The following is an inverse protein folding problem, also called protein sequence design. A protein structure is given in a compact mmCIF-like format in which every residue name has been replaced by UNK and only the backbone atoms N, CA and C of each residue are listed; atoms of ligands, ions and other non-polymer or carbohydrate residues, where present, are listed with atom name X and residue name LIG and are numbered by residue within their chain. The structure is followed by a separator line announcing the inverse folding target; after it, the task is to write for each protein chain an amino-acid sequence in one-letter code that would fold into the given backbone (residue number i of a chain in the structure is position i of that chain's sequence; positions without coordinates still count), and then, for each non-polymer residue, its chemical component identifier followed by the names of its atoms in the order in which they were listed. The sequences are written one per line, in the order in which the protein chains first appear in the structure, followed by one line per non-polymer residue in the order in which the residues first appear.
data_IF_898741699105
#
_entry.id   IF_898741699105
#
_cell.length_a   1.000
_cell.length_b   1.000
_cell.length_c   1.000
_cell.angle_alpha   90.00
_cell.angle_beta   90.00
_cell.angle_gamma   90.00
#
_symmetry.space_group_name_H-M   'P 1'
#
loop_
_entity.id
_entity.type
_entity.pdbx_description
1 polymer ?
#
# COMPACT_ATOMS: atom_id res chain seq x y z
N UNK A 1 -31.22 -54.11 22.11
CA UNK A 1 -30.08 -54.07 21.43
C UNK A 1 -30.55 -52.51 21.07
N UNK A 2 -32.28 -51.49 20.60
CA UNK A 2 -32.01 -50.21 20.06
C UNK A 2 -31.30 -49.29 20.62
N UNK A 3 -31.52 -49.45 22.30
CA UNK A 3 -31.02 -48.52 23.17
C UNK A 3 -29.61 -48.57 22.83
N UNK A 4 -28.77 -49.68 23.09
CA UNK A 4 -27.31 -49.63 22.62
C UNK A 4 -26.89 -49.00 21.25
N UNK A 5 -27.68 -48.91 20.42
CA UNK A 5 -27.32 -48.39 18.78
C UNK A 5 -27.52 -47.10 19.25
N UNK A 6 -28.41 -45.94 20.02
CA UNK A 6 -28.94 -45.14 19.93
C UNK A 6 -27.39 -44.14 21.21
N UNK A 7 -26.91 -45.47 22.10
CA UNK A 7 -25.71 -44.47 23.12
C UNK A 7 -24.21 -44.59 21.96
N UNK A 8 -24.10 -45.89 20.98
CA UNK A 8 -23.25 -45.24 19.67
C UNK A 8 -23.01 -44.35 19.33
N UNK A 9 -24.32 -44.11 18.77
CA UNK A 9 -24.68 -43.02 17.43
C UNK A 9 -24.15 -42.00 18.36
N UNK A 10 -24.76 -41.55 19.64
CA UNK A 10 -24.16 -40.10 20.48
C UNK A 10 -23.44 -40.28 20.85
N UNK A 11 -22.37 -41.41 20.95
CA UNK A 11 -20.55 -41.14 21.44
C UNK A 11 -19.78 -40.87 20.21
N UNK A 12 -20.46 -41.02 18.77
CA UNK A 12 -19.99 -40.90 17.46
C UNK A 12 -20.20 -38.99 17.22
N UNK A 13 -21.65 -38.95 17.70
CA UNK A 13 -21.75 -37.79 17.22
C UNK A 13 -21.17 -36.41 17.97
N UNK A 14 -21.18 -37.04 19.75
CA UNK A 14 -20.25 -35.71 20.54
C UNK A 14 -18.66 -36.35 20.05
N UNK A 15 -18.14 -36.67 19.47
CA UNK A 15 -16.53 -37.46 19.16
C UNK A 15 -16.27 -36.47 17.94
N UNK A 16 -17.31 -35.96 17.19
CA UNK A 16 -16.86 -34.71 15.88
C UNK A 16 -17.08 -33.43 15.99
N UNK A 17 -17.25 -33.06 17.79
CA UNK A 17 -16.76 -32.08 18.32
C UNK A 17 -16.28 -31.34 18.78
N UNK A 18 -15.23 -32.23 19.32
CA UNK A 18 -14.02 -32.66 19.97
C UNK A 18 -12.40 -32.46 18.53
N UNK A 19 -13.24 -32.37 17.72
CA UNK A 19 -12.22 -31.98 16.21
C UNK A 19 -12.46 -30.93 15.44
N UNK A 20 -12.87 -30.25 16.38
CA UNK A 20 -12.90 -28.84 15.67
C UNK A 20 -11.76 -28.26 15.91
N UNK A 21 -11.35 -27.90 14.11
CA UNK A 21 -10.22 -27.05 14.28
C UNK A 21 -9.64 -26.12 15.05
N UNK A 22 -8.57 -26.12 15.67
CA UNK A 22 -8.08 -24.96 16.83
C UNK A 22 -7.99 -23.78 15.87
N UNK A 23 -8.24 -22.47 16.72
CA UNK A 23 -7.55 -21.12 15.95
C UNK A 23 -6.24 -21.28 15.49
N UNK A 24 -5.53 -21.71 16.06
CA UNK A 24 -4.03 -22.12 15.59
C UNK A 24 -3.87 -22.63 14.13
N UNK A 25 -4.82 -23.06 13.66
CA UNK A 25 -4.39 -23.85 12.10
C UNK A 25 -5.63 -22.59 11.11
N UNK A 26 -6.16 -22.11 11.61
CA UNK A 26 -6.83 -20.74 10.94
C UNK A 26 -6.33 -19.38 10.66
N UNK A 27 -5.62 -19.06 11.71
CA UNK A 27 -4.84 -18.03 12.08
C UNK A 27 -3.92 -17.86 11.62
N UNK A 28 -3.13 -17.55 10.60
CA UNK A 28 -1.61 -17.83 10.06
C UNK A 28 -1.34 -16.42 9.73
N UNK A 29 0.01 -16.22 11.37
CA UNK A 29 0.39 -14.84 11.28
C UNK A 29 1.16 -14.58 10.20
N UNK A 30 1.29 -13.41 9.65
CA UNK A 30 2.25 -13.25 8.67
C UNK A 30 3.93 -13.38 9.62
N UNK A 31 5.00 -13.89 8.44
CA UNK A 31 6.16 -13.69 9.08
C UNK A 31 7.11 -13.00 8.09
N UNK A 32 7.84 -12.04 9.00
CA UNK A 32 8.96 -11.31 8.24
C UNK A 32 8.26 -10.07 7.72
N UNK A 33 7.02 -10.07 8.31
CA UNK A 33 6.85 -7.98 7.92
C UNK A 33 5.28 -7.92 9.03
N UNK A 34 6.45 -6.87 10.03
CA UNK A 34 5.68 -6.46 11.16
C UNK A 34 4.01 -6.08 10.56
N UNK A 35 3.38 -5.95 11.46
CA UNK A 35 1.74 -5.77 10.86
C UNK A 35 1.67 -4.27 10.75
N UNK A 36 1.11 -3.67 10.22
CA UNK A 36 0.67 -2.19 10.38
C UNK A 36 -0.16 -2.05 11.93
N UNK A 37 -1.04 -2.98 12.39
CA UNK A 37 -1.27 -2.94 13.32
C UNK A 37 -0.87 -2.89 14.61
N UNK A 38 0.31 -3.56 14.43
CA UNK A 38 1.38 -3.62 15.63
C UNK A 38 2.50 -2.85 15.05
N UNK A 39 2.62 -2.25 13.97
CA UNK A 39 4.25 -1.64 13.89
C UNK A 39 4.53 -0.23 14.90
N UNK A 40 3.20 0.34 15.56
CA UNK A 40 3.87 1.75 16.23
C UNK A 40 3.85 1.23 17.73
N UNK A 41 5.08 0.41 18.27
CA UNK A 41 4.92 0.20 19.79
C UNK A 41 6.12 1.05 20.21
N UNK A 42 7.02 1.26 19.84
CA UNK A 42 7.99 2.11 20.58
C UNK A 42 8.43 3.36 19.42
N UNK A 43 8.67 4.84 20.15
CA UNK A 43 9.26 5.83 19.74
C UNK A 43 10.30 5.69 18.10
N UNK A 44 11.11 4.78 18.47
CA UNK A 44 12.15 4.38 17.70
C UNK A 44 10.93 3.98 15.83
N UNK A 45 9.70 2.93 16.63
CA UNK A 45 8.72 2.92 15.38
C UNK A 45 8.16 3.86 14.55
N UNK A 46 7.76 4.78 15.49
CA UNK A 46 6.88 6.21 15.05
C UNK A 46 7.63 7.03 14.55
N UNK A 47 9.22 7.12 14.57
CA UNK A 47 9.92 7.83 14.13
C UNK A 47 10.09 7.41 12.58
N UNK A 48 10.60 5.96 12.51
CA UNK A 48 10.42 5.54 11.26
C UNK A 48 9.51 5.56 10.53
N UNK A 49 8.26 5.22 10.88
CA UNK A 49 6.67 5.62 10.54
C UNK A 49 6.61 7.18 10.00
N UNK A 50 7.25 8.04 10.96
CA UNK A 50 6.92 9.43 10.31
C UNK A 50 8.36 9.72 9.09
N UNK A 51 9.41 9.24 9.25
CA UNK A 51 10.76 9.16 8.04
C UNK A 51 9.79 8.20 6.57
N UNK A 52 9.01 7.25 6.97
CA UNK A 52 8.64 6.40 5.75
C UNK A 52 7.65 7.79 4.82
N UNK A 53 6.92 8.51 5.98
CA UNK A 53 6.06 9.56 5.26
C UNK A 53 6.64 10.52 4.13
N UNK A 54 8.22 10.50 4.34
CA UNK A 54 8.97 11.61 3.63
C UNK A 54 8.96 10.73 2.38
N UNK A 55 9.45 9.88 2.07
CA UNK A 55 9.59 9.01 0.49
C UNK A 55 9.03 9.24 -0.69
N UNK A 56 7.43 9.22 -0.24
CA UNK A 56 7.30 9.63 -1.39
C UNK A 56 7.57 10.87 -2.28
N UNK A 57 7.97 12.00 -1.62
CA UNK A 57 8.47 13.57 -2.09
C UNK A 57 9.42 13.61 -3.20
N UNK A 58 10.98 12.33 -2.47
CA UNK A 58 11.69 12.53 -3.76
C UNK A 58 11.04 11.51 -4.33
N UNK A 59 10.28 10.43 -4.55
CA UNK A 59 10.15 9.66 -5.91
C UNK A 59 9.77 9.68 -7.55
N UNK A 60 10.93 9.70 -7.99
CA UNK A 60 9.87 10.48 -9.50
C UNK A 60 9.53 9.66 -10.62
N UNK A 61 9.60 8.26 -10.10
CA UNK A 61 8.69 7.26 -10.37
C UNK A 61 7.59 6.43 -9.84
N UNK A 62 6.66 6.35 -10.60
CA UNK A 62 5.78 5.46 -9.52
C UNK A 62 5.50 4.12 -11.14
N UNK A 63 4.93 4.72 -11.91
CA UNK A 63 4.75 4.02 -13.61
C UNK A 63 5.53 4.25 -14.54
N UNK A 64 6.10 5.41 -14.75
CA UNK A 64 6.99 6.11 -15.63
C UNK A 64 8.05 7.37 -14.76
N UNK A 65 8.70 7.87 -15.44
CA UNK A 65 9.61 8.67 -14.97
C UNK A 65 8.98 9.68 -15.23
N UNK A 66 8.50 10.64 -14.15
CA UNK A 66 7.16 11.72 -13.95
C UNK A 66 8.09 12.46 -13.13
N UNK A 67 9.89 13.17 -13.35
CA UNK A 67 10.01 13.94 -12.54
C UNK A 67 8.91 14.86 -12.21
N UNK A 68 9.13 15.74 -11.20
CA UNK A 68 8.28 17.15 -10.85
C UNK A 68 8.84 18.21 -11.82
N UNK A 69 10.13 18.39 -11.63
CA UNK A 69 10.60 19.72 -12.41
C UNK A 69 10.50 19.42 -13.72
N UNK A 70 11.88 18.72 -14.02
CA UNK A 70 11.67 18.41 -15.57
C UNK A 70 10.56 18.11 -16.34
N UNK A 71 9.32 17.67 -15.84
CA UNK A 71 7.89 17.62 -16.45
C UNK A 71 6.93 19.06 -17.03
N UNK A 72 7.41 19.98 -15.27
CA UNK A 72 6.70 21.30 -15.33
C UNK A 72 7.66 21.89 -15.94
N UNK A 73 8.67 21.74 -16.36
CA UNK A 73 9.17 22.89 -17.41
C UNK A 73 9.16 22.45 -18.91
N UNK A 74 9.18 21.50 -19.15
CA UNK A 74 8.54 20.62 -19.99
C UNK A 74 6.75 21.21 -20.32
N UNK A 75 6.02 21.29 -19.33
CA UNK A 75 4.93 21.73 -19.59
C UNK A 75 4.44 23.43 -19.84
N UNK A 76 5.90 24.11 -19.51
CA UNK A 76 6.31 25.48 -19.38
C UNK A 76 7.23 25.82 -20.97
N UNK A 77 7.52 26.89 -21.49
CA UNK A 77 7.86 27.51 -22.04
C UNK A 77 8.91 27.72 -22.21
N UNK A 78 9.66 26.87 -20.88
CA UNK A 78 11.11 26.76 -20.56
C UNK A 78 12.30 26.00 -21.50
N UNK A 79 11.86 25.02 -21.47
CA UNK A 79 12.30 23.82 -22.66
C UNK A 79 11.25 22.72 -23.22
N UNK A 80 11.81 22.12 -24.36
CA UNK A 80 11.09 21.19 -24.87
C UNK A 80 11.73 19.89 -23.96
N UNK A 81 10.46 18.18 -24.67
CA UNK A 81 10.83 17.21 -23.67
C UNK A 81 12.11 16.52 -23.96
N UNK A 82 12.65 16.76 -25.27
CA UNK A 82 13.95 16.15 -25.84
C UNK A 82 13.49 15.02 -26.51
N UNK A 83 14.80 14.30 -26.48
CA UNK A 83 14.20 12.79 -27.08
C UNK A 83 15.13 12.67 -28.33
N UNK A 84 15.28 11.30 -29.17
CA UNK A 84 15.47 11.35 -30.30
C UNK A 84 14.24 11.09 -31.63
N UNK A 85 12.88 10.50 -30.64
CA UNK A 85 11.80 10.16 -31.22
C UNK A 85 10.64 11.16 -30.50
N UNK A 86 9.55 10.55 -30.76
CA UNK A 86 8.21 11.05 -29.71
C UNK A 86 7.70 9.84 -28.91
N UNK A 87 8.12 8.84 -29.41
CA UNK A 87 7.76 7.54 -28.76
C UNK A 87 9.09 7.30 -26.98
N UNK A 88 10.16 8.02 -27.21
CA UNK A 88 10.88 7.68 -26.07
C UNK A 88 10.55 8.17 -25.15
N UNK A 89 9.62 9.43 -25.03
CA UNK A 89 8.89 9.90 -23.36
C UNK A 89 7.68 10.45 -24.18
N UNK A 90 6.72 9.61 -24.48
CA UNK A 90 5.10 10.21 -25.06
C UNK A 90 4.41 10.46 -23.79
N UNK A 91 4.77 10.21 -22.72
CA UNK A 91 4.18 11.18 -21.65
C UNK A 91 4.61 12.69 -21.30
N UNK A 92 5.89 12.86 -21.58
CA UNK A 92 6.72 14.25 -21.61
C UNK A 92 6.15 14.66 -22.60
N UNK A 93 6.58 14.04 -23.72
CA UNK A 93 6.17 14.69 -25.11
C UNK A 93 4.34 15.15 -25.33
N UNK A 94 3.53 14.38 -24.63
CA UNK A 94 2.10 14.87 -24.24
C UNK A 94 2.05 16.09 -24.03
N UNK A 95 2.88 16.13 -22.39
CA UNK A 95 2.48 17.20 -22.21
C UNK A 95 3.52 18.70 -23.33
N UNK A 96 4.36 18.40 -23.59
CA UNK A 96 5.14 19.59 -24.41
C UNK A 96 4.45 19.65 -25.41
N UNK A 97 3.65 19.16 -25.82
CA UNK A 97 2.50 19.75 -27.13
C UNK A 97 0.85 19.66 -26.50
N UNK A 98 0.83 19.26 -25.62
CA UNK A 98 -0.65 19.54 -25.31
C UNK A 98 -1.14 18.80 -25.64
N UNK A 99 -1.02 17.39 -26.43
CA UNK A 99 -1.84 16.23 -26.87
C UNK A 99 -1.75 14.79 -25.41
N UNK A 100 -2.52 15.65 -24.47
CA UNK A 100 -2.32 14.28 -23.26
C UNK A 100 -4.11 14.26 -23.38
N UNK A 101 -4.08 12.55 -23.60
CA UNK A 101 -5.08 12.02 -22.86
C UNK A 101 -5.06 10.87 -22.05
N UNK A 102 -6.37 10.73 -21.26
CA UNK A 102 -6.62 9.66 -20.14
C UNK A 102 -5.52 8.87 -19.62
N UNK A 103 -4.93 8.25 -21.10
CA UNK A 103 -4.01 7.28 -21.02
C UNK A 103 -2.92 7.34 -20.90
N UNK A 104 -2.38 8.75 -21.54
CA UNK A 104 -1.14 9.28 -22.05
C UNK A 104 -0.71 10.71 -21.55
N UNK A 105 -0.17 10.30 -20.48
CA UNK A 105 0.31 11.79 -19.86
C UNK A 105 0.96 10.99 -18.34
N UNK A 106 1.50 12.15 -17.64
CA UNK A 106 1.99 12.34 -16.36
C UNK A 106 0.72 12.20 -14.76
N UNK A 107 -0.01 12.19 -15.32
CA UNK A 107 -1.12 12.18 -13.88
C UNK A 107 -1.73 11.08 -13.48
N UNK A 108 -1.46 9.97 -13.99
CA UNK A 108 -1.46 8.95 -13.00
C UNK A 108 -0.23 8.85 -12.10
N UNK A 109 0.77 9.36 -12.41
CA UNK A 109 2.01 9.27 -11.97
C UNK A 109 1.74 10.18 -10.44
N UNK A 110 1.81 11.45 -10.97
CA UNK A 110 1.68 12.57 -9.76
C UNK A 110 0.66 12.32 -9.12
N UNK A 111 -0.65 11.63 -9.56
CA UNK A 111 -1.51 11.31 -8.45
C UNK A 111 -1.57 9.94 -7.63
N UNK A 112 -1.05 9.42 -8.36
CA UNK A 112 -0.44 7.80 -7.29
C UNK A 112 0.76 8.33 -6.34
N UNK A 113 1.64 9.10 -6.24
CA UNK A 113 3.02 9.55 -5.45
C UNK A 113 2.12 10.44 -4.53
N UNK A 114 1.77 11.60 -4.58
CA UNK A 114 0.54 11.92 -4.08
C UNK A 114 -0.21 11.30 -2.69
N UNK A 115 -1.41 10.44 -3.54
CA UNK A 115 -1.81 9.69 -2.47
C UNK A 115 -1.34 9.28 -1.83
N UNK A 116 -0.35 8.02 -2.33
CA UNK A 116 0.46 7.28 -1.52
C UNK A 116 1.54 8.01 0.08
N UNK A 117 1.82 9.24 -0.28
CA UNK A 117 2.28 10.40 0.85
C UNK A 117 0.80 10.47 1.69
N UNK A 118 -0.13 10.58 1.45
CA UNK A 118 -1.81 10.91 1.84
C UNK A 118 -2.02 10.19 2.70
N UNK A 119 -1.94 8.85 2.12
CA UNK A 119 -1.94 7.51 2.99
C UNK A 119 -1.42 6.96 3.64
N UNK A 120 0.20 7.32 3.79
CA UNK A 120 1.31 7.13 4.81
C UNK A 120 1.00 7.94 5.87
N UNK A 121 0.77 9.16 5.83
CA UNK A 121 0.66 10.14 6.51
C UNK A 121 -0.90 9.67 7.65
N UNK A 122 -1.90 9.80 6.86
CA UNK A 122 -2.80 9.39 7.68
C UNK A 122 -2.91 7.75 8.79
N UNK A 123 -1.94 6.84 8.42
CA UNK A 123 -1.97 6.07 8.41
C UNK A 123 -0.85 6.02 9.95
N UNK A 124 -0.06 6.80 10.08
CA UNK A 124 0.81 7.81 11.02
C UNK A 124 0.09 8.34 12.35
N UNK A 125 -0.40 9.40 12.06
CA UNK A 125 -1.36 10.32 12.68
C UNK A 125 -2.34 9.45 13.19
N UNK A 126 -3.29 8.47 12.88
CA UNK A 126 -4.50 7.64 13.45
C UNK A 126 -3.83 6.69 14.41
N UNK A 127 -3.07 6.20 14.20
CA UNK A 127 -1.86 5.31 15.08
C UNK A 127 -1.52 6.16 16.20
N UNK A 128 -0.74 7.19 16.10
CA UNK A 128 -0.21 8.02 17.48
C UNK A 128 -1.76 8.75 18.25
N UNK A 129 -3.11 8.81 17.03
CA UNK A 129 -4.01 9.54 18.21
C UNK A 129 -4.59 8.20 19.27
N UNK A 130 -4.27 6.64 18.97
CA UNK A 130 -5.09 5.42 19.75
C UNK A 130 -3.71 5.03 20.95
N UNK A 131 -2.39 5.56 21.06
CA UNK A 131 -1.37 5.85 21.44
C UNK A 131 -0.71 6.84 21.77
N UNK A 132 -1.45 7.72 23.06
CA UNK A 132 -0.79 9.13 22.97
C UNK A 132 0.62 8.72 23.93
N UNK A 133 1.03 8.10 24.25
CA UNK A 133 2.35 7.84 25.67
C UNK A 133 3.27 7.70 24.31
N UNK A 134 3.46 7.10 23.22
CA UNK A 134 4.35 7.11 21.85
C UNK A 134 4.68 7.42 21.07
N UNK A 135 3.94 8.52 20.53
CA UNK A 135 4.22 9.90 20.33
C UNK A 135 4.25 11.19 21.79
#
# INVERSE_FOLDING_TARGET
MKKNILYIGAVILGSTILISCTKEWLEVKPKGTPLEANYYQNAAEAFTGLVSCYDPLGAEVVKDYSSKVGLLNTASDDCYAGGGAYADRATWEAWNSYTLEPAVGPQADFWGRNFIGINRTNTSDGCCIESPFLC
#
